data_IF_045768447434
#
_entry.id   IF_045768447434
#
_cell.length_a   1.000
_cell.length_b   1.000
_cell.length_c   1.000
_cell.angle_alpha   90.00
_cell.angle_beta   90.00
_cell.angle_gamma   90.00
#
_symmetry.space_group_name_H-M   'P 1'
#
loop_
_entity.id
_entity.type
_entity.pdbx_description
1 polymer ?
#
# COMPACT_ATOMS: atom_id res chain seq x y z
N UNK A 1 -5.94 5.41 -9.33
CA UNK A 1 -5.56 7.16 -9.08
C UNK A 1 -4.50 7.10 -8.26
N UNK A 2 -4.84 7.21 -7.20
CA UNK A 2 -3.52 7.75 -6.09
C UNK A 2 -2.09 6.95 -5.97
N UNK A 3 -2.15 5.56 -6.35
CA UNK A 3 -1.16 4.74 -6.54
C UNK A 3 -0.50 4.54 -7.99
N UNK A 4 -0.86 5.31 -9.27
CA UNK A 4 -0.20 5.72 -10.61
C UNK A 4 0.44 6.95 -9.87
N UNK A 5 -0.09 8.18 -9.71
CA UNK A 5 0.40 9.27 -9.19
C UNK A 5 1.27 9.12 -8.52
N UNK A 6 1.48 8.14 -7.63
CA UNK A 6 2.97 7.60 -6.43
C UNK A 6 3.84 7.74 -7.11
N UNK A 7 3.62 6.83 -8.04
CA UNK A 7 5.02 6.06 -9.02
C UNK A 7 5.29 7.02 -10.22
N UNK A 8 3.90 8.19 -10.64
CA UNK A 8 4.81 8.90 -11.44
C UNK A 8 5.92 10.36 -10.72
N UNK A 9 4.88 10.55 -9.84
CA UNK A 9 5.89 11.42 -8.76
C UNK A 9 6.92 11.26 -8.01
N UNK A 10 7.32 9.75 -7.48
CA UNK A 10 7.88 9.30 -6.50
C UNK A 10 8.62 7.57 -6.85
N UNK A 11 8.15 7.06 -8.04
CA UNK A 11 8.96 6.23 -8.47
C UNK A 11 8.50 5.02 -7.79
N UNK A 12 8.32 3.87 -8.22
CA UNK A 12 8.06 2.39 -7.65
C UNK A 12 8.70 2.40 -6.03
N UNK A 13 8.35 1.53 -5.42
CA UNK A 13 8.42 1.59 -3.37
C UNK A 13 9.79 0.69 -3.40
N UNK A 14 10.28 0.26 -4.41
CA UNK A 14 11.72 -0.03 -4.75
C UNK A 14 12.89 0.61 -4.84
N UNK A 15 12.06 1.92 -4.99
CA UNK A 15 13.62 3.12 -5.12
C UNK A 15 13.26 4.24 -3.73
N UNK A 16 12.02 3.28 -3.04
CA UNK A 16 11.75 4.38 -1.59
C UNK A 16 13.27 3.64 -0.90
N UNK A 17 13.67 4.85 -0.23
CA UNK A 17 14.96 4.75 0.97
C UNK A 17 13.94 4.42 2.14
N UNK A 18 13.33 4.78 2.34
CA UNK A 18 12.22 4.47 4.05
C UNK A 18 10.81 3.52 3.87
N UNK A 19 10.71 3.05 4.71
CA UNK A 19 9.86 2.09 4.93
C UNK A 19 8.26 2.68 4.81
N UNK A 20 8.55 4.21 5.01
CA UNK A 20 7.03 4.33 5.09
C UNK A 20 6.73 5.85 4.21
N UNK A 21 8.27 6.31 3.15
CA UNK A 21 8.10 7.23 2.54
C UNK A 21 9.29 7.33 1.85
N UNK A 22 9.37 7.92 0.05
CA UNK A 22 10.47 7.97 -0.85
C UNK A 22 11.61 7.79 0.16
N UNK A 23 12.04 9.20 1.11
CA UNK A 23 13.39 9.83 1.62
C UNK A 23 13.80 10.20 0.35
N UNK A 24 15.41 10.34 0.51
CA UNK A 24 16.00 10.90 -0.33
C UNK A 24 15.67 12.70 -0.65
N UNK A 25 15.38 13.30 0.80
CA UNK A 25 14.75 14.51 0.75
C UNK A 25 13.44 14.75 0.24
N UNK A 26 12.81 13.84 -0.17
CA UNK A 26 11.58 13.91 -0.67
C UNK A 26 10.48 13.59 0.07
N UNK A 27 10.55 13.75 1.76
CA UNK A 27 9.79 13.29 2.63
C UNK A 27 8.12 14.51 2.40
N UNK A 28 9.05 15.47 2.34
CA UNK A 28 8.00 16.91 2.39
C UNK A 28 7.22 16.99 1.20
N UNK A 29 7.89 17.01 -0.17
CA UNK A 29 7.00 16.65 -1.22
C UNK A 29 5.85 15.37 -0.80
N UNK A 30 6.46 14.11 -0.37
CA UNK A 30 5.30 13.52 -0.22
C UNK A 30 4.55 13.64 0.42
N UNK A 31 4.58 14.47 1.59
CA UNK A 31 3.51 14.73 2.52
C UNK A 31 2.01 15.65 1.91
N UNK A 32 3.12 16.73 1.70
CA UNK A 32 2.20 17.77 0.58
C UNK A 32 1.30 17.18 -0.59
N UNK A 33 1.69 16.21 -1.07
CA UNK A 33 1.14 15.11 -2.18
C UNK A 33 -0.29 14.84 -1.55
N UNK A 34 0.09 13.75 -0.52
CA UNK A 34 -0.98 13.32 0.24
C UNK A 34 -1.83 13.93 0.93
N UNK A 35 -1.44 15.34 1.90
CA UNK A 35 -2.72 16.60 1.62
C UNK A 35 -3.32 16.99 1.02
N UNK A 36 -2.76 16.84 0.03
CA UNK A 36 -3.42 17.89 -1.71
C UNK A 36 -4.24 16.83 -2.10
N UNK A 37 -3.37 15.24 -2.12
CA UNK A 37 -4.68 14.41 -2.71
C UNK A 37 -5.60 14.26 -2.01
N UNK A 38 -5.38 14.19 -0.42
CA UNK A 38 -6.91 13.96 0.07
C UNK A 38 -7.79 15.13 0.25
N UNK A 39 -7.31 16.47 0.22
CA UNK A 39 -8.88 17.47 -0.12
C UNK A 39 -9.44 17.25 -1.19
N UNK A 40 -8.76 16.62 -2.49
CA UNK A 40 -8.81 16.54 -4.33
C UNK A 40 -9.91 15.15 -3.84
N UNK A 41 -9.88 14.26 -3.55
CA UNK A 41 -10.72 13.18 -3.28
C UNK A 41 -11.98 13.29 -2.10
N UNK A 42 -11.70 14.53 -1.13
CA UNK A 42 -12.75 14.51 -0.01
C UNK A 42 -12.31 13.25 1.03
N UNK A 43 -10.93 13.30 1.27
CA UNK A 43 -10.61 12.56 2.15
C UNK A 43 -10.10 12.80 3.48
N UNK A 44 -10.10 12.84 4.48
CA UNK A 44 -10.28 13.14 5.61
C UNK A 44 -9.06 14.31 6.53
N UNK A 45 -8.07 13.30 5.97
CA UNK A 45 -6.46 14.43 6.29
C UNK A 45 -5.71 13.45 5.33
N UNK A 46 -4.26 14.15 4.66
CA UNK A 46 -3.19 13.49 4.18
C UNK A 46 -2.79 12.10 4.95
N UNK A 47 -2.98 12.23 6.18
CA UNK A 47 -2.33 11.41 6.97
C UNK A 47 -3.10 9.89 6.72
N UNK A 48 -4.68 9.84 6.28
CA UNK A 48 -5.26 8.79 6.17
C UNK A 48 -5.23 8.33 4.28
N UNK A 49 -4.54 9.28 3.83
CA UNK A 49 -4.00 8.86 2.57
C UNK A 49 -2.46 7.72 2.85
N UNK A 50 -1.78 8.61 3.53
CA UNK A 50 -0.68 7.61 3.92
C UNK A 50 -0.85 6.43 4.55
N UNK A 51 -1.98 6.21 5.89
CA UNK A 51 -2.66 4.93 5.99
C UNK A 51 -3.05 4.20 5.12
N UNK A 52 -3.78 4.83 3.68
CA UNK A 52 -3.82 3.69 3.06
C UNK A 52 -2.91 3.25 2.12
N UNK A 53 -2.02 4.14 2.03
CA UNK A 53 -0.70 3.43 0.81
C UNK A 53 0.15 2.67 1.71
N UNK A 54 -0.09 2.39 3.06
CA UNK A 54 0.47 1.77 4.26
C UNK A 54 -0.18 0.26 3.97
N UNK A 55 -1.47 0.41 4.09
CA UNK A 55 -1.95 -1.27 3.14
C UNK A 55 -0.85 -1.82 2.07
N UNK A 56 -0.89 -1.02 1.63
CA UNK A 56 -0.09 -1.42 -0.08
C UNK A 56 1.45 -2.05 0.42
N UNK A 57 2.47 -1.73 1.31
CA UNK A 57 3.39 -2.01 1.32
C UNK A 57 4.02 -3.85 2.19
N UNK A 58 5.27 -4.09 1.33
CA UNK A 58 5.29 -5.26 1.63
C UNK A 58 4.91 -5.83 3.09
N UNK A 59 5.07 -6.72 3.16
CA UNK A 59 4.65 -7.41 4.73
C UNK A 59 5.76 -7.34 5.64
N UNK A 60 6.55 -7.47 6.33
CA UNK A 60 7.13 -7.44 7.52
C UNK A 60 7.72 -8.98 8.12
N UNK A 61 8.57 -8.75 8.31
CA UNK A 61 9.28 -10.54 9.01
C UNK A 61 8.08 -10.65 9.97
N UNK A 62 6.89 -10.40 10.01
CA UNK A 62 6.26 -11.34 11.05
C UNK A 62 4.95 -10.91 10.90
N UNK A 63 4.67 -10.87 9.45
CA UNK A 63 3.78 -10.70 8.79
C UNK A 63 3.00 -9.43 9.07
N UNK A 64 1.77 -9.05 8.13
CA UNK A 64 0.81 -7.50 8.85
C UNK A 64 -0.32 -8.85 9.33
N UNK A 65 -1.04 -7.64 10.40
CA UNK A 65 -2.54 -8.59 10.91
C UNK A 65 -3.54 -7.51 10.37
N UNK A 66 -4.20 -7.18 9.50
CA UNK A 66 -5.33 -6.22 8.90
C UNK A 66 -6.55 -5.87 9.65
N UNK A 67 -6.82 -7.41 10.85
CA UNK A 67 -7.70 -7.70 11.40
C UNK A 67 -9.15 -7.04 10.72
N UNK A 68 -9.98 -6.21 10.68
CA UNK A 68 -11.43 -5.55 10.08
C UNK A 68 -11.13 -4.74 8.99
N UNK A 69 -9.51 -4.73 8.62
CA UNK A 69 -9.17 -3.91 7.52
C UNK A 69 -8.78 -4.97 6.22
N UNK A 70 -9.09 -6.13 6.53
CA UNK A 70 -8.86 -6.98 5.37
C UNK A 70 -8.75 -6.82 3.75
N UNK A 71 -10.47 -6.29 3.73
CA UNK A 71 -10.69 -5.92 2.62
C UNK A 71 -10.14 -4.60 1.91
N UNK A 72 -10.18 -3.88 2.94
CA UNK A 72 -9.23 -2.37 2.44
C UNK A 72 -8.05 -2.64 1.87
N UNK A 73 -6.77 -3.92 2.90
CA UNK A 73 -5.49 -4.22 2.54
C UNK A 73 -5.61 -5.14 1.60
N UNK A 74 -6.44 -5.66 0.69
CA UNK A 74 -6.01 -6.48 -0.66
C UNK A 74 -6.40 -5.68 -1.96
N UNK A 75 -7.88 -4.90 -1.60
CA UNK A 75 -7.72 -4.08 -3.03
C UNK A 75 -6.50 -2.61 -2.72
N UNK A 76 -6.09 -2.18 -2.07
CA UNK A 76 -4.86 -1.30 -1.86
C UNK A 76 -3.87 -2.07 -2.30
N UNK A 77 -3.02 -3.17 -2.07
CA UNK A 77 -2.19 -4.17 -3.15
C UNK A 77 -2.29 -4.12 -3.85
N UNK A 78 -3.60 -4.44 -4.70
CA UNK A 78 -3.98 -4.95 -6.22
C UNK A 78 -4.08 -3.75 -6.86
N UNK A 79 -4.24 -2.75 -5.96
CA UNK A 79 -3.93 -1.32 -6.97
C UNK A 79 -2.74 -0.60 -7.09
N UNK A 80 -2.04 -0.88 -6.24
CA UNK A 80 -0.81 -0.72 -5.95
C UNK A 80 -0.14 -1.48 -7.08
N UNK A 81 -0.14 -2.85 -6.73
CA UNK A 81 0.39 -3.50 -8.72
C UNK A 81 0.04 -3.53 -9.58
N UNK A 82 -0.78 -3.61 -9.53
CA UNK A 82 -1.72 -2.62 -11.23
C UNK A 82 -1.06 -1.07 -11.53
N UNK A 83 -0.53 -0.84 -10.66
CA UNK A 83 0.18 0.83 -10.95
C UNK A 83 1.40 0.65 -11.27
N UNK A 84 1.83 -0.55 -10.64
CA UNK A 84 3.75 -0.79 -10.64
C UNK A 84 4.01 0.13 -9.67
N UNK A 85 3.59 0.48 -8.35
CA UNK A 85 3.97 0.51 -7.01
C UNK A 85 4.71 -0.25 -6.26
N UNK A 86 4.16 -1.29 -6.74
CA UNK A 86 4.91 -2.23 -5.89
C UNK A 86 4.91 -3.77 -7.12
N UNK A 87 5.56 -4.99 -6.76
CA UNK A 87 5.68 -5.85 -7.70
C UNK A 87 5.45 -7.60 -6.89
N UNK A 88 4.87 -8.10 -7.41
CA UNK A 88 4.51 -9.32 -7.26
C UNK A 88 5.42 -10.27 -6.39
N UNK A 89 6.96 -10.00 -6.46
CA UNK A 89 7.79 -10.68 -5.15
C UNK A 89 7.54 -9.29 -3.41
N UNK A 90 6.75 -8.36 -3.97
CA UNK A 90 6.44 -7.65 -3.25
C UNK A 90 4.95 -8.17 -1.83
N UNK A 91 4.43 -9.17 -2.97
CA UNK A 91 3.09 -10.05 -2.31
C UNK A 91 3.10 -11.06 -1.31
N UNK A 92 2.17 -11.24 -0.26
CA UNK A 92 2.85 -12.55 0.59
C UNK A 92 1.94 -13.66 -0.39
N UNK A 93 3.21 -15.01 -0.34
CA UNK A 93 2.44 -16.14 -0.65
C UNK A 93 1.01 -16.41 -0.15
N UNK A 94 -0.11 -16.31 -1.35
CA UNK A 94 -1.54 -16.55 -1.26
C UNK A 94 -1.66 -18.29 -1.31
N UNK A 95 -1.55 -19.11 0.20
CA UNK A 95 -1.95 -20.49 0.03
C UNK A 95 -3.54 -20.29 0.03
N UNK A 96 -3.83 -20.89 -0.95
CA UNK A 96 -5.47 -21.17 -1.46
C UNK A 96 -5.32 -22.97 -0.25
N UNK A 97 -6.23 -22.70 0.64
CA UNK A 97 -6.67 -23.82 1.70
C UNK A 97 -7.76 -24.30 1.29
N UNK A 98 -8.56 -25.23 0.83
CA UNK A 98 -9.75 -25.68 0.41
C UNK A 98 -9.93 -26.41 1.84
N UNK A 99 -11.30 -25.81 2.81
CA UNK A 99 -11.64 -27.38 3.54
C UNK A 99 -11.60 -28.32 3.39
N UNK A 100 -10.30 -29.06 3.67
CA UNK A 100 -10.90 -30.75 3.91
C UNK A 100 -12.03 -30.87 4.36
N UNK A 101 -13.40 -31.55 4.24
CA UNK A 101 -14.17 -31.59 5.11
C UNK A 101 -13.64 -32.94 5.42
N UNK A 102 -13.68 -32.71 7.09
CA UNK A 102 -13.76 -33.72 8.27
C UNK A 102 -14.56 -35.22 7.54
N UNK A 103 -14.34 -35.86 6.98
CA UNK A 103 -15.49 -36.82 7.42
C UNK A 103 -15.07 -37.18 8.41
N UNK A 104 -16.30 -37.59 9.15
CA UNK A 104 -16.22 -38.38 10.04
C UNK A 104 -16.11 -37.95 11.49
#
# INVERSE_FOLDING_TARGET
MLYKRLVDLFGPYIQWTKKSSPGRDRDADFWEFCEKFAAAVGAKSGKAVQHQIRFALPETERGSTWGRHAQTAILNKAAALEAGFIEDKHLPDLVAVGRLKSNL
#
